data_IF_792588612200
#
_entry.id   IF_792588612200
#
_cell.length_a   1.000
_cell.length_b   1.000
_cell.length_c   1.000
_cell.angle_alpha   90.00
_cell.angle_beta   90.00
_cell.angle_gamma   90.00
#
_symmetry.space_group_name_H-M   'P 1'
#
loop_
_entity.id
_entity.type
_entity.pdbx_description
1 polymer ?
#
# COMPACT_ATOMS: atom_id res chain seq x y z
N UNK A 1 37.88 -41.82 13.36
CA UNK A 1 37.10 -40.77 13.17
C UNK A 1 36.95 -40.45 11.97
N UNK A 2 38.32 -39.81 11.02
CA UNK A 2 38.03 -39.43 9.98
C UNK A 2 37.10 -40.03 8.81
N UNK A 3 37.19 -41.74 8.71
CA UNK A 3 36.01 -42.59 7.79
C UNK A 3 34.74 -42.02 8.31
N UNK A 4 34.27 -41.79 9.79
CA UNK A 4 32.62 -41.43 10.01
C UNK A 4 32.65 -39.92 9.32
N UNK A 5 33.31 -38.94 9.26
CA UNK A 5 33.21 -37.85 9.08
C UNK A 5 33.02 -38.20 7.51
N UNK A 6 33.67 -38.31 7.22
CA UNK A 6 33.40 -39.30 4.87
C UNK A 6 32.02 -40.18 4.90
N UNK A 7 31.21 -40.50 5.59
CA UNK A 7 30.39 -41.23 5.89
C UNK A 7 28.91 -40.50 5.85
N UNK A 8 29.05 -39.23 6.87
CA UNK A 8 28.24 -38.63 7.34
C UNK A 8 28.11 -37.34 6.26
N UNK A 9 29.13 -37.04 5.92
CA UNK A 9 29.63 -35.58 5.09
C UNK A 9 29.85 -34.14 6.64
N UNK A 10 29.71 -34.62 7.45
CA UNK A 10 29.76 -33.26 8.27
C UNK A 10 30.64 -33.39 9.46
N UNK A 11 31.14 -32.14 9.78
CA UNK A 11 32.24 -32.17 11.31
C UNK A 11 31.55 -31.35 11.84
N UNK A 12 32.15 -31.13 12.93
CA UNK A 12 31.51 -30.55 14.26
C UNK A 12 32.92 -28.84 14.05
N UNK A 13 32.02 -28.29 14.28
CA UNK A 13 33.20 -26.73 13.93
C UNK A 13 34.68 -26.12 14.89
N UNK A 14 34.18 -26.50 16.07
CA UNK A 14 34.92 -26.65 17.24
C UNK A 14 36.21 -27.69 16.94
N UNK A 15 35.99 -28.93 16.47
CA UNK A 15 36.92 -30.18 15.87
C UNK A 15 37.80 -29.65 14.40
N UNK A 16 36.76 -28.40 13.94
CA UNK A 16 37.23 -28.53 12.32
C UNK A 16 38.18 -27.16 12.85
N UNK A 17 38.11 -26.20 13.76
CA UNK A 17 38.82 -25.38 14.18
C UNK A 17 40.02 -25.72 14.86
N UNK A 18 40.01 -26.60 15.46
CA UNK A 18 41.32 -27.69 16.11
C UNK A 18 42.55 -28.19 14.56
N UNK A 19 41.81 -28.15 14.03
CA UNK A 19 42.73 -29.19 12.96
C UNK A 19 43.79 -28.38 11.98
N UNK A 20 44.90 -28.51 12.05
CA UNK A 20 45.73 -27.86 10.84
C UNK A 20 45.23 -27.32 9.67
N UNK A 21 45.78 -26.38 8.53
CA UNK A 21 45.12 -26.09 7.67
C UNK A 21 45.23 -27.04 6.77
N UNK A 22 46.58 -27.54 6.75
CA UNK A 22 47.33 -28.56 5.56
C UNK A 22 45.86 -29.82 6.06
N UNK A 23 45.71 -30.18 6.89
CA UNK A 23 44.91 -31.65 7.30
C UNK A 23 43.68 -30.92 6.84
N UNK A 24 43.17 -29.29 7.09
CA UNK A 24 41.42 -29.14 6.68
C UNK A 24 41.57 -29.19 5.25
N UNK A 25 42.20 -28.89 4.54
CA UNK A 25 42.24 -28.86 2.68
C UNK A 25 42.56 -30.12 2.31
N UNK A 26 43.25 -30.78 3.42
CA UNK A 26 42.97 -32.45 2.70
C UNK A 26 41.45 -33.24 2.80
N UNK A 27 41.21 -33.14 4.07
CA UNK A 27 39.66 -33.55 4.94
C UNK A 27 38.82 -33.09 3.38
N UNK A 28 38.64 -31.77 3.54
CA UNK A 28 37.78 -31.00 2.10
C UNK A 28 37.84 -31.50 0.91
N UNK A 29 39.16 -31.87 0.16
CA UNK A 29 39.22 -33.10 -1.35
C UNK A 29 38.76 -33.89 -0.50
N UNK A 30 39.07 -34.95 0.24
CA UNK A 30 38.60 -36.45 0.79
C UNK A 30 36.62 -36.29 0.64
N UNK A 31 35.96 -34.95 1.42
CA UNK A 31 34.68 -34.84 1.39
C UNK A 31 33.96 -34.51 -0.09
N UNK A 32 34.92 -33.59 -0.82
CA UNK A 32 34.29 -33.36 -2.15
C UNK A 32 34.67 -34.45 -2.87
N UNK A 33 35.55 -35.19 -3.26
CA UNK A 33 35.12 -36.28 -3.89
C UNK A 33 33.79 -37.24 -3.31
N UNK A 34 33.94 -37.83 -2.23
CA UNK A 34 32.79 -38.47 -1.98
C UNK A 34 31.60 -37.79 -2.33
N UNK A 35 31.08 -36.63 -2.03
CA UNK A 35 29.85 -35.68 -2.59
C UNK A 35 30.01 -36.16 -4.00
N UNK A 36 30.89 -35.72 -4.95
CA UNK A 36 30.69 -36.20 -6.32
C UNK A 36 30.96 -37.87 -6.83
N UNK A 37 31.22 -38.00 -5.82
CA UNK A 37 31.53 -40.43 -6.11
C UNK A 37 29.45 -40.45 -5.66
N UNK A 38 28.97 -39.76 -4.54
CA UNK A 38 27.34 -40.05 -4.57
C UNK A 38 26.57 -39.53 -5.21
N UNK A 39 26.87 -38.32 -5.86
CA UNK A 39 25.92 -37.90 -7.27
C UNK A 39 25.93 -38.13 -8.24
N UNK A 40 27.35 -39.03 -8.20
CA UNK A 40 27.65 -39.76 -10.21
C UNK A 40 26.83 -40.57 -9.44
N UNK A 41 26.85 -41.97 -8.14
CA UNK A 41 26.24 -42.90 -7.95
C UNK A 41 24.30 -42.61 -8.08
N UNK A 42 23.88 -40.88 -7.97
CA UNK A 42 22.62 -41.01 -7.38
C UNK A 42 21.82 -40.85 -9.01
N UNK A 43 22.86 -40.16 -10.06
CA UNK A 43 22.53 -39.85 -11.15
C UNK A 43 22.17 -40.70 -12.04
N UNK A 44 23.53 -41.66 -12.27
CA UNK A 44 23.55 -42.78 -12.90
C UNK A 44 22.38 -43.93 -12.40
N UNK A 45 21.92 -44.04 -11.04
CA UNK A 45 20.54 -44.69 -10.03
C UNK A 45 19.36 -43.95 -11.36
N UNK A 46 19.22 -42.62 -10.99
CA UNK A 46 18.05 -42.17 -12.20
C UNK A 46 17.97 -42.11 -13.35
N UNK A 47 18.73 -41.82 -14.15
CA UNK A 47 19.11 -42.26 -15.46
C UNK A 47 18.24 -43.96 -15.52
N UNK A 48 19.57 -44.84 -15.41
CA UNK A 48 18.83 -46.06 -14.61
C UNK A 48 17.34 -46.24 -14.81
N UNK A 49 16.96 -45.50 -13.79
CA UNK A 49 15.77 -46.02 -13.18
C UNK A 49 14.54 -45.04 -14.23
N UNK A 50 14.53 -43.80 -14.75
CA UNK A 50 14.34 -43.02 -16.07
C UNK A 50 14.52 -44.04 -17.14
N UNK A 51 15.43 -44.52 -17.45
CA UNK A 51 15.62 -45.81 -18.76
C UNK A 51 14.61 -46.94 -18.73
N UNK A 52 14.80 -47.19 -17.27
CA UNK A 52 13.83 -48.22 -17.06
C UNK A 52 12.14 -48.16 -16.73
N UNK A 53 11.83 -46.84 -16.46
CA UNK A 53 10.44 -46.34 -16.11
C UNK A 53 10.02 -46.22 -17.86
N UNK A 54 11.02 -45.44 -18.42
CA UNK A 54 10.45 -45.37 -20.53
C UNK A 54 10.22 -46.96 -20.80
N UNK A 55 11.37 -47.92 -20.31
CA UNK A 55 11.02 -49.06 -21.16
C UNK A 55 9.51 -49.89 -20.84
N UNK A 56 9.20 -49.44 -19.49
CA UNK A 56 8.25 -50.10 -18.49
C UNK A 56 7.37 -49.72 -19.58
N UNK A 57 6.61 -48.59 -19.77
CA UNK A 57 5.88 -47.15 -20.09
C UNK A 57 5.54 -47.89 -21.74
N UNK A 58 6.66 -48.34 -22.08
CA UNK A 58 6.03 -48.87 -23.88
C UNK A 58 5.78 -50.39 -23.98
N UNK A 59 5.64 -50.96 -23.01
CA UNK A 59 5.33 -52.18 -22.73
C UNK A 59 3.67 -51.79 -22.79
N UNK A 60 2.72 -52.59 -23.52
CA UNK A 60 1.24 -52.94 -23.04
C UNK A 60 0.54 -53.13 -22.06
N UNK A 61 0.49 -52.63 -21.24
CA UNK A 61 -0.08 -53.37 -19.90
C UNK A 61 -1.56 -52.49 -20.08
N UNK A 62 -2.66 -53.64 -20.22
CA UNK A 62 -4.17 -53.48 -20.17
C UNK A 62 -4.86 -52.73 -18.92
N UNK A 63 -5.54 -51.34 -19.24
CA UNK A 63 -6.09 -51.04 -18.87
C UNK A 63 -5.99 -50.22 -17.07
N UNK A 64 -6.42 -49.08 -17.70
CA UNK A 64 -6.54 -47.75 -16.20
C UNK A 64 -5.31 -47.52 -15.33
N UNK A 65 -5.13 -46.48 -15.74
CA UNK A 65 -4.88 -45.14 -15.45
C UNK A 65 -4.13 -44.29 -16.65
N UNK A 66 -4.96 -43.47 -16.88
CA UNK A 66 -4.77 -41.95 -17.78
C UNK A 66 -3.74 -41.45 -16.21
N UNK A 67 -2.39 -42.36 -16.41
CA UNK A 67 -1.08 -40.90 -16.25
C UNK A 67 -0.98 -40.12 -17.28
N UNK A 68 -1.30 -38.74 -16.66
CA UNK A 68 -1.21 -37.40 -17.43
C UNK A 68 0.36 -37.88 -18.23
N UNK A 69 0.82 -37.81 -19.45
CA UNK A 69 1.58 -37.76 -19.76
C UNK A 69 1.87 -36.59 -20.46
N UNK A 70 2.75 -35.34 -19.96
CA UNK A 70 3.06 -34.06 -20.69
C UNK A 70 3.87 -34.67 -21.67
N UNK A 71 3.05 -33.95 -23.30
CA UNK A 71 3.47 -34.28 -24.71
C UNK A 71 3.31 -32.54 -24.45
N UNK A 72 4.77 -31.97 -24.68
CA UNK A 72 4.64 -30.93 -25.73
C UNK A 72 4.32 -30.59 -26.70
N UNK A 73 3.48 -29.74 -27.35
CA UNK A 73 3.60 -29.32 -28.89
C UNK A 73 4.77 -28.84 -29.18
N UNK A 74 4.89 -29.60 -30.55
CA UNK A 74 6.41 -28.99 -30.94
C UNK A 74 5.66 -28.07 -32.28
N UNK A 75 6.85 -27.27 -32.60
CA UNK A 75 6.87 -26.62 -33.63
C UNK A 75 7.49 -27.15 -34.91
N UNK A 76 7.36 -26.83 -36.28
CA UNK A 76 7.88 -26.79 -37.83
C UNK A 76 9.01 -27.10 -37.62
N UNK A 77 9.98 -26.87 -36.64
CA UNK A 77 11.16 -27.20 -36.25
C UNK A 77 11.68 -28.22 -35.87
N UNK A 78 10.58 -29.01 -35.05
CA UNK A 78 10.59 -30.10 -33.94
C UNK A 78 11.51 -29.89 -32.90
N UNK A 79 11.45 -28.82 -32.78
CA UNK A 79 11.53 -28.33 -30.84
C UNK A 79 10.25 -28.05 -30.51
N UNK A 80 10.57 -27.91 -28.96
CA UNK A 80 9.07 -27.52 -28.35
C UNK A 80 8.56 -26.48 -28.65
N UNK A 81 7.32 -26.52 -28.84
CA UNK A 81 6.04 -25.08 -29.31
C UNK A 81 6.50 -24.09 -28.37
N UNK A 82 7.38 -22.97 -28.57
CA UNK A 82 7.49 -21.35 -27.29
C UNK A 82 6.50 -20.46 -28.12
N UNK A 83 6.04 -20.13 -27.09
CA UNK A 83 4.91 -18.61 -27.45
C UNK A 83 5.59 -17.80 -26.89
N UNK A 84 6.55 -16.20 -27.34
CA UNK A 84 6.70 -15.46 -27.07
C UNK A 84 6.04 -14.45 -26.44
N UNK A 85 5.55 -14.04 -25.39
CA UNK A 85 4.43 -12.76 -25.53
C UNK A 85 4.73 -11.49 -26.15
N UNK A 86 4.43 -10.92 -26.87
CA UNK A 86 4.60 -9.44 -27.31
C UNK A 86 5.05 -9.93 -29.01
N UNK A 87 5.43 -10.90 -29.46
CA UNK A 87 5.78 -11.24 -30.43
C UNK A 87 4.73 -11.34 -31.84
N UNK A 88 3.81 -11.82 -31.42
CA UNK A 88 2.36 -11.83 -31.91
C UNK A 88 1.82 -10.68 -32.32
N UNK A 89 1.80 -10.18 -33.43
CA UNK A 89 1.15 -9.39 -34.06
C UNK A 89 -0.39 -8.57 -33.38
N UNK A 90 -0.76 -9.28 -32.99
CA UNK A 90 -2.37 -9.24 -31.72
C UNK A 90 -1.71 -9.25 -30.34
N UNK A 91 -0.57 -9.58 -29.88
CA UNK A 91 0.04 -9.16 -28.44
C UNK A 91 0.37 -8.15 -27.46
N UNK A 92 -0.02 -8.04 -27.10
CA UNK A 92 0.38 -5.68 -26.28
C UNK A 92 1.97 -6.15 -25.70
N UNK A 93 2.87 -5.55 -25.86
CA UNK A 93 4.03 -5.81 -25.42
C UNK A 93 4.08 -5.56 -23.72
N UNK A 94 5.32 -6.04 -23.49
CA UNK A 94 5.12 -5.95 -21.81
C UNK A 94 5.58 -4.66 -21.71
N UNK A 95 6.04 -3.72 -22.33
CA UNK A 95 6.13 -1.93 -22.11
C UNK A 95 4.29 -1.42 -22.08
N UNK A 96 3.56 -2.16 -22.88
CA UNK A 96 2.29 -1.50 -22.71
C UNK A 96 1.38 -2.08 -21.82
N UNK A 97 1.60 -3.33 -21.42
CA UNK A 97 1.30 -3.92 -20.46
C UNK A 97 1.44 -3.19 -19.25
N UNK A 98 2.57 -3.02 -19.03
CA UNK A 98 3.41 -2.39 -17.45
C UNK A 98 2.19 -1.09 -17.22
N UNK A 99 2.35 -0.25 -18.23
CA UNK A 99 2.09 1.04 -18.73
C UNK A 99 0.70 0.87 -17.81
N UNK A 100 -0.12 0.21 -18.80
CA UNK A 100 -1.79 0.24 -18.26
C UNK A 100 -2.24 -0.76 -17.06
N UNK A 101 -1.06 -1.46 -16.52
CA UNK A 101 -1.29 -1.90 -15.07
C UNK A 101 -0.89 -0.79 -13.81
N UNK A 102 0.27 0.31 -14.56
CA UNK A 102 0.81 1.52 -13.52
C UNK A 102 -0.45 2.47 -13.50
N UNK A 103 -1.28 2.62 -14.71
CA UNK A 103 -2.32 3.99 -14.81
C UNK A 103 -3.63 2.91 -14.12
N UNK A 104 -3.75 2.22 -13.96
CA UNK A 104 -4.99 1.45 -13.22
C UNK A 104 -5.08 1.52 -11.73
N UNK A 105 -3.60 1.10 -11.26
CA UNK A 105 -2.71 1.08 -10.28
C UNK A 105 -3.39 2.90 -9.79
N UNK A 106 -2.69 3.45 -10.43
CA UNK A 106 -2.70 5.62 -10.26
C UNK A 106 -4.06 5.91 -10.13
N UNK A 107 -5.17 5.48 -11.15
CA UNK A 107 -6.41 5.41 -10.76
C UNK A 107 -7.45 4.99 -10.02
N UNK A 108 -6.89 4.09 -9.46
CA UNK A 108 -7.60 3.33 -8.01
C UNK A 108 -6.55 4.06 -7.04
N UNK A 109 -5.63 4.66 -6.64
CA UNK A 109 -5.37 5.23 -5.89
C UNK A 109 -6.02 6.56 -5.68
N UNK A 110 -6.38 7.30 -6.64
CA UNK A 110 -6.92 8.76 -6.72
C UNK A 110 -8.51 8.71 -6.51
N UNK A 111 -8.97 7.53 -6.79
CA UNK A 111 -10.23 7.55 -6.33
C UNK A 111 -10.89 7.12 -4.87
N UNK A 112 -9.50 6.06 -4.58
CA UNK A 112 -9.39 5.93 -2.88
C UNK A 112 -9.04 7.29 -1.81
N UNK A 113 -8.59 8.05 -2.72
CA UNK A 113 -7.90 9.36 -2.00
C UNK A 113 -8.72 10.35 -1.78
N UNK A 114 -9.97 10.69 -2.84
CA UNK A 114 -11.01 10.84 -3.04
C UNK A 114 -12.37 10.36 -2.24
N UNK A 115 -12.55 9.80 -2.32
CA UNK A 115 -13.22 8.55 -1.13
C UNK A 115 -13.09 9.05 0.20
N UNK A 116 -11.85 9.06 0.58
CA UNK A 116 -11.14 9.59 2.04
C UNK A 116 -11.40 10.93 2.34
N UNK A 117 -10.90 11.71 1.49
CA UNK A 117 -11.20 13.36 1.51
C UNK A 117 -12.76 13.49 1.29
N UNK A 118 -13.53 12.71 0.87
CA UNK A 118 -15.46 12.72 0.71
C UNK A 118 -15.63 12.94 2.54
N UNK A 119 -14.96 11.37 2.60
CA UNK A 119 -15.84 11.43 4.23
C UNK A 119 -14.71 12.44 5.38
N UNK A 120 -14.09 12.76 4.93
CA UNK A 120 -13.39 13.63 6.32
C UNK A 120 -14.06 14.93 6.01
N UNK A 121 -13.85 15.43 4.80
CA UNK A 121 -15.15 16.77 4.46
C UNK A 121 -16.54 16.17 4.99
N UNK A 122 -17.09 15.35 4.73
CA UNK A 122 -18.50 15.25 5.57
C UNK A 122 -18.57 14.99 7.17
N UNK A 123 -17.74 14.45 7.48
CA UNK A 123 -17.61 14.46 8.94
C UNK A 123 -17.05 15.53 9.40
N UNK A 124 -16.33 16.97 8.78
CA UNK A 124 -15.69 18.41 9.30
C UNK A 124 -17.34 19.30 9.25
N UNK A 125 -17.93 19.06 7.73
CA UNK A 125 -19.41 19.48 7.84
C UNK A 125 -20.21 19.37 8.87
N UNK A 126 -20.16 17.90 9.27
CA UNK A 126 -21.36 17.52 10.18
C UNK A 126 -20.81 17.81 11.62
N UNK A 127 -19.53 18.26 12.03
CA UNK A 127 -19.59 19.19 12.98
C UNK A 127 -19.53 20.31 13.83
N UNK A 128 -19.05 21.06 12.07
CA UNK A 128 -19.50 22.69 11.87
C UNK A 128 -21.25 22.85 11.65
N UNK A 129 -22.01 21.69 11.45
CA UNK A 129 -23.60 21.80 11.57
C UNK A 129 -23.93 21.77 12.97
N UNK A 130 -23.49 20.96 13.62
CA UNK A 130 -23.84 20.52 15.01
C UNK A 130 -23.44 21.54 16.15
N UNK A 131 -21.86 21.99 15.75
CA UNK A 131 -21.51 23.65 16.42
C UNK A 131 -22.84 24.84 16.31
N UNK A 132 -22.87 24.50 14.73
CA UNK A 132 -24.00 26.42 14.56
C UNK A 132 -25.29 26.02 14.95
N UNK A 133 -25.94 24.67 14.99
CA UNK A 133 -26.77 23.96 16.05
C UNK A 133 -26.95 24.78 17.18
N UNK A 134 -26.06 24.37 18.10
CA UNK A 134 -25.93 24.73 19.35
C UNK A 134 -25.79 25.88 19.46
N UNK A 135 -25.25 26.97 18.83
CA UNK A 135 -25.09 28.49 18.79
C UNK A 135 -26.26 29.15 18.17
N UNK A 136 -27.36 28.53 17.72
CA UNK A 136 -28.21 28.92 17.41
C UNK A 136 -28.73 28.60 18.23
N UNK A 137 -29.35 27.28 19.37
CA UNK A 137 -30.06 27.38 20.51
C UNK A 137 -29.48 28.12 21.24
N UNK A 138 -28.26 28.28 22.04
CA UNK A 138 -27.80 28.83 22.99
C UNK A 138 -28.35 30.22 22.80
N UNK A 139 -28.23 31.05 21.68
CA UNK A 139 -28.84 31.84 21.07
C UNK A 139 -30.43 32.42 21.55
N UNK A 140 -31.20 31.13 21.25
CA UNK A 140 -32.84 31.23 21.30
C UNK A 140 -32.91 31.03 22.99
N UNK A 141 -32.29 30.34 23.25
CA UNK A 141 -32.74 30.17 25.08
C UNK A 141 -32.12 31.54 26.18
N UNK A 142 -30.70 32.60 25.24
CA UNK A 142 -30.47 33.41 25.75
C UNK A 142 -31.83 34.79 25.42
N UNK A 143 -32.43 34.42 24.11
CA UNK A 143 -33.39 35.67 23.74
C UNK A 143 -35.21 34.91 24.06
N UNK A 144 -34.91 33.64 24.60
CA UNK A 144 -36.03 33.50 25.95
C UNK A 144 -35.90 33.94 27.20
N UNK A 145 -34.96 33.70 27.61
CA UNK A 145 -34.45 34.50 28.84
C UNK A 145 -34.98 35.77 28.72
N UNK A 146 -34.68 36.36 27.82
CA UNK A 146 -34.67 38.14 27.64
C UNK A 146 -36.14 38.73 27.13
N UNK A 147 -37.27 37.35 26.97
CA UNK A 147 -38.03 37.73 26.56
C UNK A 147 -39.21 37.72 28.15
N UNK A 148 -38.75 37.46 28.72
CA UNK A 148 -38.85 37.34 30.36
C UNK A 148 -38.91 39.16 30.90
N UNK A 149 -39.52 39.80 29.88
CA UNK A 149 -38.95 41.46 30.32
C UNK A 149 -39.15 41.64 31.66
N UNK A 150 -38.37 41.99 32.41
CA UNK A 150 -38.97 43.04 33.81
C UNK A 150 -38.94 44.26 33.35
N UNK A 151 -40.27 44.64 33.53
CA UNK A 151 -41.20 45.80 33.03
C UNK A 151 -40.91 47.18 33.95
N UNK A 152 -39.13 47.19 34.08
CA UNK A 152 -39.06 48.12 35.27
C UNK A 152 -38.03 49.27 33.73
N UNK A 153 -37.94 49.38 33.04
CA UNK A 153 -37.09 50.12 32.63
C UNK A 153 -38.24 51.72 31.78
N UNK A 154 -39.31 51.68 32.77
CA UNK A 154 -40.16 52.41 32.00
C UNK A 154 -40.35 53.79 33.14
N UNK A 155 -38.92 54.55 33.26
CA UNK A 155 -39.21 55.92 33.74
C UNK A 155 -40.57 56.40 33.35
N UNK A 156 -41.56 56.71 34.77
CA UNK A 156 -42.41 57.80 34.48
C UNK A 156 -42.08 59.02 33.98
N UNK A 157 -42.46 59.57 33.11
CA UNK A 157 -42.43 61.02 32.33
C UNK A 157 -42.10 62.60 33.63
N UNK A 158 -42.23 62.12 34.87
CA UNK A 158 -42.10 63.03 35.58
C UNK A 158 -40.59 63.19 36.23
N UNK A 159 -39.54 62.37 35.79
CA UNK A 159 -38.40 62.50 36.01
C UNK A 159 -37.06 63.28 35.21
N UNK A 160 -37.99 63.20 33.82
CA UNK A 160 -37.12 64.12 32.76
C UNK A 160 -37.56 65.40 32.76
N UNK A 161 -38.21 65.96 33.91
CA UNK A 161 -38.75 67.53 33.48
C UNK A 161 -38.00 68.25 34.85
N UNK A 162 -36.45 67.62 34.95
CA UNK A 162 -35.17 68.91 35.71
C UNK A 162 -34.98 69.20 34.17
N UNK A 163 -34.73 70.56 33.58
CA UNK A 163 -34.04 70.93 32.45
C UNK A 163 -32.25 71.66 32.78
N UNK A 164 -31.54 70.95 31.97
CA UNK A 164 -30.78 71.90 31.23
C UNK A 164 -29.27 71.61 32.21
N UNK A 165 -28.16 71.93 31.73
CA UNK A 165 -27.31 72.34 30.14
C UNK A 165 -26.51 71.66 29.73
N UNK A 166 -26.34 71.53 28.28
CA UNK A 166 -25.37 71.70 27.75
C UNK A 166 -24.56 70.98 26.47
N UNK A 167 -24.74 71.43 25.11
CA UNK A 167 -24.52 70.58 23.70
C UNK A 167 -22.86 69.99 23.89
N UNK A 168 -22.55 68.84 23.32
CA UNK A 168 -21.63 68.51 23.38
C UNK A 168 -21.68 67.85 21.71
N UNK A 169 -20.41 67.99 20.59
CA UNK A 169 -20.45 68.17 19.33
C UNK A 169 -19.90 66.34 18.77
N UNK A 170 -20.70 65.93 18.03
CA UNK A 170 -19.63 64.53 17.39
C UNK A 170 -18.91 64.94 16.20
N UNK A 171 -18.01 64.48 16.38
CA UNK A 171 -16.67 64.17 15.93
C UNK A 171 -17.03 62.83 14.78
N UNK A 172 -16.88 62.95 13.26
CA UNK A 172 -17.36 62.16 12.66
C UNK A 172 -15.75 61.69 12.12
N UNK A 173 -15.04 60.80 11.99
CA UNK A 173 -13.98 60.53 11.96
C UNK A 173 -13.46 58.57 12.60
N UNK A 174 -14.49 57.68 10.73
CA UNK A 174 -13.22 56.71 11.68
C UNK A 174 -14.24 55.39 10.51
N UNK A 175 -14.35 55.83 9.48
CA UNK A 175 -14.37 55.14 8.41
C UNK A 175 -14.00 54.79 6.64
N UNK A 176 -12.84 54.42 7.58
CA UNK A 176 -11.28 54.04 6.03
C UNK A 176 -10.86 52.91 5.59
N UNK A 177 -11.21 51.75 6.93
CA UNK A 177 -9.37 50.56 7.23
C UNK A 177 -10.59 49.24 6.54
N UNK A 178 -11.96 49.00 5.88
CA UNK A 178 -12.08 47.88 5.78
C UNK A 178 -11.83 47.62 4.48
N UNK A 179 -11.83 48.62 3.43
CA UNK A 179 -11.64 48.36 2.23
C UNK A 179 -10.05 47.92 1.80
N UNK A 180 -9.09 47.70 2.86
CA UNK A 180 -7.69 47.68 1.87
C UNK A 180 -7.50 46.37 1.99
N UNK A 181 -8.16 45.65 3.30
CA UNK A 181 -8.01 44.46 3.85
C UNK A 181 -8.87 43.27 3.01
N UNK A 182 -9.75 43.53 1.89
CA UNK A 182 -9.96 42.61 1.12
C UNK A 182 -9.17 42.41 -0.22
N UNK A 183 -8.32 43.43 -0.32
CA UNK A 183 -7.31 43.42 -1.81
C UNK A 183 -6.07 42.34 -1.72
N UNK A 184 -5.70 42.85 -0.64
CA UNK A 184 -4.64 41.75 -0.65
C UNK A 184 -4.44 40.32 -0.48
N UNK A 185 -5.64 39.87 0.06
CA UNK A 185 -6.08 38.45 0.19
C UNK A 185 -6.38 37.93 -1.38
N UNK A 186 -6.25 38.78 -2.40
CA UNK A 186 -7.04 38.20 -3.57
C UNK A 186 -5.45 37.88 -4.72
N UNK A 187 -4.60 38.37 -3.99
CA UNK A 187 -3.31 38.09 -4.98
C UNK A 187 -2.24 37.24 -4.67
N UNK A 188 -2.49 36.62 -3.97
CA UNK A 188 -1.54 35.50 -3.49
C UNK A 188 -1.94 34.26 -3.69
N UNK A 189 -3.08 34.39 -4.84
CA UNK A 189 -3.18 32.95 -5.29
C UNK A 189 -3.04 32.24 -6.81
N UNK A 190 -2.15 33.41 -7.58
CA UNK A 190 -1.78 33.24 -8.76
C UNK A 190 -0.26 33.77 -8.82
N UNK A 191 0.97 32.46 -7.97
CA UNK A 191 1.82 32.37 -8.56
C UNK A 191 2.23 30.71 -8.20
#
# INVERSE_FOLDING_TARGET
MLQQILKDLWVDPELLAELDEDMKQTLFCHMRQEQIRRWDMWDKQQEEECSLRERKALQPKSQEKKQSRVQFLMGDDGEPWVWVMGEHADDKTIEEILEEEAIEKARKQAEKETEELRKNVAVELTEMIDFNQRQIEEYETVTEKDEEYPMDLYCTVDEIREPSMHPVSLDINGEKDMRAAFQEMTISKVI
#
